data_IF_309145518410
#
_entry.id   IF_309145518410
#
_cell.length_a   1.000
_cell.length_b   1.000
_cell.length_c   1.000
_cell.angle_alpha   90.00
_cell.angle_beta   90.00
_cell.angle_gamma   90.00
#
_symmetry.space_group_name_H-M   'P 1'
#
loop_
_entity.id
_entity.type
_entity.pdbx_description
1 polymer ?
#
# COMPACT_ATOMS: atom_id res chain seq x y z
N UNK A 1 59.32 13.80 -85.43
CA UNK A 1 57.91 12.80 -85.46
C UNK A 1 57.66 13.61 -84.17
N UNK A 2 56.11 14.39 -84.00
CA UNK A 2 55.72 15.14 -83.19
C UNK A 2 54.96 14.75 -81.60
N UNK A 3 55.58 15.38 -80.26
CA UNK A 3 55.00 14.83 -79.56
C UNK A 3 53.63 15.53 -79.01
N UNK A 4 52.42 14.68 -78.95
CA UNK A 4 51.61 15.40 -78.75
C UNK A 4 51.17 15.59 -76.98
N UNK A 5 50.87 17.05 -76.46
CA UNK A 5 50.68 17.35 -75.64
C UNK A 5 49.33 17.91 -75.65
N UNK A 6 49.00 16.28 -74.26
CA UNK A 6 47.32 16.46 -73.91
C UNK A 6 47.75 17.40 -72.68
N UNK A 7 46.83 18.80 -73.25
CA UNK A 7 46.14 19.52 -71.62
C UNK A 7 45.00 18.89 -70.99
N UNK A 8 44.98 18.71 -69.68
CA UNK A 8 43.69 18.60 -68.92
C UNK A 8 43.55 19.53 -68.42
N UNK A 9 42.35 19.56 -68.65
CA UNK A 9 41.43 20.95 -67.56
C UNK A 9 41.29 20.43 -66.12
N UNK A 10 41.73 21.29 -65.02
CA UNK A 10 41.36 21.14 -63.82
C UNK A 10 39.66 21.44 -63.26
N UNK A 11 38.66 20.72 -62.90
CA UNK A 11 38.17 21.52 -62.46
C UNK A 11 37.90 21.60 -61.38
N UNK A 12 37.55 22.72 -60.72
CA UNK A 12 37.64 22.90 -59.35
C UNK A 12 36.54 23.03 -59.09
N UNK A 13 36.35 21.55 -57.86
CA UNK A 13 35.07 21.53 -57.43
C UNK A 13 35.00 22.47 -56.15
N UNK A 14 33.64 23.09 -56.12
CA UNK A 14 33.74 24.43 -54.96
C UNK A 14 32.70 23.20 -53.91
N UNK A 15 33.31 22.62 -52.68
CA UNK A 15 32.72 22.23 -51.60
C UNK A 15 31.93 23.46 -50.98
N UNK A 16 30.90 23.42 -51.42
CA UNK A 16 29.65 24.47 -50.09
C UNK A 16 29.27 23.50 -48.67
N UNK A 17 30.43 23.47 -48.32
CA UNK A 17 30.01 23.49 -46.66
C UNK A 17 28.59 24.06 -45.60
N UNK A 18 28.03 23.36 -45.90
CA UNK A 18 26.80 23.93 -45.15
C UNK A 18 26.95 23.98 -43.92
N UNK A 19 27.16 24.96 -43.33
CA UNK A 19 27.26 24.88 -41.62
C UNK A 19 25.85 24.91 -41.27
N UNK A 20 25.27 24.07 -40.34
CA UNK A 20 23.97 23.85 -39.67
C UNK A 20 23.89 25.35 -39.08
N UNK A 21 22.79 26.17 -39.50
CA UNK A 21 22.32 27.69 -38.80
C UNK A 21 21.83 27.27 -37.99
N UNK A 22 22.40 27.58 -36.33
CA UNK A 22 21.46 27.68 -35.10
C UNK A 22 20.56 27.89 -35.13
N UNK A 23 19.62 26.78 -34.86
CA UNK A 23 17.75 27.02 -34.59
C UNK A 23 18.05 27.99 -33.40
N UNK A 24 18.27 29.12 -33.64
CA UNK A 24 17.61 30.47 -32.58
C UNK A 24 15.97 29.58 -31.87
N UNK A 25 15.91 29.34 -30.64
CA UNK A 25 14.98 29.28 -30.21
C UNK A 25 13.61 30.04 -30.51
N UNK A 26 13.07 30.63 -30.56
CA UNK A 26 12.14 32.12 -31.38
C UNK A 26 11.40 32.33 -29.46
N UNK A 27 12.13 33.39 -28.88
CA UNK A 27 11.50 33.82 -27.57
C UNK A 27 10.69 34.54 -27.94
N UNK A 28 9.40 34.59 -27.34
CA UNK A 28 8.50 35.49 -27.01
C UNK A 28 8.20 36.80 -26.84
N UNK A 29 8.23 38.03 -27.42
CA UNK A 29 8.47 39.13 -26.79
C UNK A 29 7.03 39.33 -25.67
N UNK A 30 7.52 40.30 -24.31
CA UNK A 30 6.35 40.76 -23.44
C UNK A 30 5.60 40.53 -23.86
N UNK A 31 4.91 41.05 -25.08
CA UNK A 31 3.41 41.76 -25.73
C UNK A 31 2.57 39.84 -25.90
N UNK A 32 3.50 39.16 -26.70
CA UNK A 32 3.59 37.88 -27.12
C UNK A 32 2.56 37.22 -26.00
N UNK A 33 3.70 37.14 -25.46
CA UNK A 33 3.35 36.41 -23.94
C UNK A 33 2.22 36.76 -22.80
N UNK A 34 1.48 38.09 -22.95
CA UNK A 34 0.25 38.91 -22.75
C UNK A 34 -0.57 38.43 -23.23
N UNK A 35 -0.22 38.26 -24.76
CA UNK A 35 -1.86 38.10 -25.48
C UNK A 35 -2.10 36.53 -25.62
N UNK A 36 -0.72 35.28 -25.05
CA UNK A 36 -0.55 34.17 -25.20
C UNK A 36 -1.35 34.11 -23.40
N UNK A 37 -1.28 34.07 -22.59
CA UNK A 37 -1.96 34.69 -21.19
C UNK A 37 -3.52 35.30 -21.12
N UNK A 38 -3.81 36.03 -21.69
CA UNK A 38 -5.06 36.54 -22.04
C UNK A 38 -5.94 35.17 -22.86
N UNK A 39 -5.59 34.89 -24.14
CA UNK A 39 -5.96 33.59 -24.90
C UNK A 39 -5.95 32.55 -23.67
N UNK A 40 -5.21 31.47 -22.88
CA UNK A 40 -4.90 30.84 -22.42
C UNK A 40 -6.33 31.00 -20.79
N UNK A 41 -6.59 32.06 -20.55
CA UNK A 41 -7.25 32.87 -19.54
C UNK A 41 -8.41 32.70 -20.15
N UNK A 42 -9.14 32.66 -21.11
CA UNK A 42 -10.46 33.30 -21.84
C UNK A 42 -11.10 31.95 -22.34
N UNK A 43 -10.33 30.86 -22.60
CA UNK A 43 -10.31 29.36 -23.56
C UNK A 43 -11.18 28.66 -21.76
N UNK A 44 -9.98 29.20 -21.08
CA UNK A 44 -10.31 28.27 -19.62
C UNK A 44 -11.56 28.41 -18.97
N UNK A 45 -12.17 30.14 -18.72
CA UNK A 45 -12.99 30.26 -18.15
C UNK A 45 -14.20 29.89 -19.20
N UNK A 46 -14.14 30.25 -20.77
CA UNK A 46 -15.26 29.65 -22.03
C UNK A 46 -15.65 28.12 -21.91
N UNK A 47 -14.18 27.28 -21.23
CA UNK A 47 -14.56 26.12 -21.53
C UNK A 47 -13.55 25.30 -19.85
N UNK A 48 -14.64 25.44 -19.01
CA UNK A 48 -13.99 25.07 -17.79
C UNK A 48 -14.16 23.43 -17.51
N UNK A 49 -14.69 22.58 -18.61
CA UNK A 49 -14.91 21.20 -18.59
C UNK A 49 -13.39 20.51 -19.42
N UNK A 50 -12.38 21.52 -20.13
CA UNK A 50 -10.84 21.16 -20.03
C UNK A 50 -10.06 21.30 -18.53
N UNK A 51 -10.67 22.03 -17.80
CA UNK A 51 -10.02 21.56 -16.78
C UNK A 51 -10.50 20.00 -15.80
N UNK A 52 -11.72 19.50 -16.04
CA UNK A 52 -11.97 18.79 -15.22
C UNK A 52 -11.63 17.68 -16.11
N UNK A 53 -11.44 17.54 -16.92
CA UNK A 53 -11.24 16.46 -17.75
C UNK A 53 -9.61 16.64 -17.45
N UNK A 54 -8.89 17.44 -17.45
CA UNK A 54 -7.24 17.23 -16.78
C UNK A 54 -6.98 16.96 -15.84
N UNK A 55 -7.95 17.03 -15.07
CA UNK A 55 -7.97 16.81 -13.72
C UNK A 55 -8.35 15.13 -13.01
N UNK A 56 -9.36 14.38 -14.11
CA UNK A 56 -9.75 13.47 -14.20
C UNK A 56 -8.52 12.45 -14.33
N UNK A 57 -7.97 13.13 -15.88
CA UNK A 57 -6.79 12.11 -15.86
C UNK A 57 -5.44 12.40 -15.13
N UNK A 58 -5.34 13.30 -14.77
CA UNK A 58 -4.19 13.24 -13.75
C UNK A 58 -4.47 12.49 -12.04
N UNK A 59 -5.93 12.13 -11.97
CA UNK A 59 -6.51 11.51 -10.96
C UNK A 59 -6.05 9.85 -10.97
N UNK A 60 -6.30 9.93 -12.40
CA UNK A 60 -6.21 8.62 -13.14
C UNK A 60 -4.99 8.32 -12.99
N UNK A 61 -3.68 9.09 -13.66
CA UNK A 61 -2.54 8.50 -14.11
C UNK A 61 -1.74 8.45 -11.97
N UNK A 62 -2.13 9.29 -11.25
CA UNK A 62 -1.88 9.00 -9.93
C UNK A 62 -2.30 7.72 -9.12
N UNK A 63 -3.50 7.26 -9.53
CA UNK A 63 -4.12 6.40 -9.03
C UNK A 63 -3.19 5.24 -9.88
N UNK A 64 -3.16 4.88 -10.82
CA UNK A 64 -2.18 4.45 -11.46
C UNK A 64 -0.72 3.53 -11.20
N UNK A 65 -0.02 4.97 -10.65
CA UNK A 65 0.85 5.31 -10.52
C UNK A 65 1.64 4.74 -8.75
N UNK A 66 0.13 4.75 -8.16
CA UNK A 66 0.49 5.01 -6.23
C UNK A 66 -0.05 2.89 -6.34
N UNK A 67 -0.97 2.41 -7.44
CA UNK A 67 -1.29 0.84 -7.95
C UNK A 67 -0.02 0.06 -7.94
N UNK A 68 1.08 0.76 -9.07
CA UNK A 68 1.86 0.35 -9.12
C UNK A 68 2.92 0.07 -8.52
N UNK A 69 2.85 1.41 -7.61
CA UNK A 69 4.00 1.17 -6.44
C UNK A 69 3.86 0.35 -5.34
N UNK A 70 2.04 -0.39 -4.68
CA UNK A 70 1.65 -0.95 -4.04
C UNK A 70 2.44 -2.40 -4.77
N UNK A 71 1.73 -2.82 -5.50
CA UNK A 71 2.13 -4.03 -6.51
C UNK A 71 3.84 -4.31 -6.13
N UNK A 72 4.48 -3.84 -6.30
CA UNK A 72 5.79 -3.48 -6.40
C UNK A 72 6.25 -3.86 -5.06
N UNK A 73 5.66 -3.40 -4.19
CA UNK A 73 5.56 -3.16 -2.43
C UNK A 73 5.80 -4.50 -1.94
N UNK A 74 4.15 -4.95 -2.51
CA UNK A 74 3.88 -6.38 -1.90
C UNK A 74 4.67 -7.45 -2.46
N UNK A 75 5.05 -7.56 -3.75
CA UNK A 75 5.71 -7.82 -4.66
C UNK A 75 7.53 -8.49 -3.69
N UNK A 76 7.92 -7.16 -3.23
CA UNK A 76 9.21 -7.81 -3.16
C UNK A 76 9.28 -8.06 -1.60
N UNK A 77 8.17 -7.99 -0.66
CA UNK A 77 8.12 -7.91 0.27
C UNK A 77 7.12 -9.68 0.57
N UNK A 78 6.47 -10.57 -0.11
CA UNK A 78 5.88 -11.33 -0.16
C UNK A 78 5.64 -12.08 1.06
N UNK A 79 7.02 -12.81 1.14
CA UNK A 79 7.11 -13.65 1.83
C UNK A 79 6.67 -12.71 3.17
N UNK A 80 7.67 -12.50 3.89
CA UNK A 80 7.36 -11.62 5.44
C UNK A 80 5.57 -11.00 5.47
N UNK A 81 5.33 -10.49 4.24
CA UNK A 81 3.88 -10.25 3.95
C UNK A 81 2.67 -11.82 4.46
N UNK A 82 3.02 -12.35 3.57
CA UNK A 82 1.96 -14.00 3.77
C UNK A 82 2.40 -15.20 4.73
N UNK A 83 4.08 -15.20 4.50
CA UNK A 83 4.18 -16.44 5.13
C UNK A 83 5.25 -16.46 6.15
N UNK A 84 5.69 -14.86 7.03
CA UNK A 84 6.63 -14.86 8.44
C UNK A 84 5.76 -15.37 9.42
N UNK A 85 7.31 -16.08 10.40
CA UNK A 85 6.49 -16.97 11.51
C UNK A 85 5.83 -15.87 12.46
N UNK A 86 5.87 -14.91 12.15
CA UNK A 86 5.44 -13.64 13.08
C UNK A 86 3.85 -13.47 12.59
N UNK A 87 3.28 -13.74 11.78
CA UNK A 87 1.95 -13.44 11.64
C UNK A 87 1.20 -14.44 12.62
N UNK A 88 0.02 -14.08 12.40
CA UNK A 88 -1.17 -14.71 13.27
C UNK A 88 -2.21 -14.83 12.04
N UNK A 89 -2.20 -16.29 12.00
CA UNK A 89 -3.15 -16.78 11.13
C UNK A 89 -4.37 -17.25 11.58
N UNK A 90 -5.60 -16.85 10.66
CA UNK A 90 -6.94 -17.17 11.09
C UNK A 90 -8.05 -18.06 10.15
N UNK A 91 -8.62 -18.49 10.33
CA UNK A 91 -9.36 -19.01 9.00
C UNK A 91 -8.76 -20.19 8.50
N UNK A 92 -8.56 -20.35 6.99
CA UNK A 92 -8.11 -22.03 6.89
C UNK A 92 -6.40 -21.12 6.35
N UNK A 93 -5.74 -22.07 6.95
CA UNK A 93 -4.62 -21.73 6.67
C UNK A 93 -3.63 -22.37 5.59
N UNK A 94 -4.79 -23.25 4.65
CA UNK A 94 -4.15 -23.50 2.85
C UNK A 94 -5.20 -22.77 2.08
N UNK A 95 -5.47 -21.51 2.74
CA UNK A 95 -6.75 -20.54 1.85
C UNK A 95 -5.68 -20.17 0.22
N UNK A 96 -6.65 -20.22 -0.41
CA UNK A 96 -6.62 -20.20 -2.13
C UNK A 96 -6.39 -18.64 -2.11
N UNK A 97 -6.80 -17.92 -0.84
CA UNK A 97 -6.58 -16.46 -0.74
C UNK A 97 -6.19 -16.11 0.57
N UNK A 98 -4.94 -15.37 0.83
CA UNK A 98 -4.56 -14.58 1.88
C UNK A 98 -5.30 -12.97 2.22
N UNK A 99 -5.93 -12.88 3.16
CA UNK A 99 -6.46 -11.52 3.70
C UNK A 99 -5.60 -11.07 4.40
N UNK A 100 -4.39 -10.08 4.52
CA UNK A 100 -3.99 -9.53 5.77
C UNK A 100 -4.59 -8.08 5.87
N UNK A 101 -4.55 -7.99 7.30
CA UNK A 101 -5.02 -6.86 7.83
C UNK A 101 -4.04 -6.07 9.07
N UNK A 102 -3.41 -5.22 8.55
CA UNK A 102 -2.63 -4.02 9.59
C UNK A 102 -3.84 -3.67 10.33
N UNK A 103 -3.94 -3.35 11.70
CA UNK A 103 -5.04 -3.08 12.40
C UNK A 103 -3.70 -2.50 13.85
N UNK A 104 -4.58 -1.24 14.77
CA UNK A 104 -4.69 -0.90 15.84
C UNK A 104 -6.08 -0.91 16.52
N UNK A 105 -5.34 -1.45 18.00
CA UNK A 105 -6.66 -1.72 19.05
C UNK A 105 -7.35 -0.21 19.63
N UNK A 106 -6.73 0.72 19.45
CA UNK A 106 -7.65 2.00 19.89
C UNK A 106 -8.21 2.69 18.68
N UNK A 107 -8.09 1.99 17.51
CA UNK A 107 -8.92 2.40 15.89
C UNK A 107 -10.17 1.99 15.90
N UNK A 108 -10.75 3.12 15.66
CA UNK A 108 -12.73 3.12 16.09
C UNK A 108 -12.67 2.16 14.64
N UNK A 109 -12.58 2.44 13.20
CA UNK A 109 -12.61 2.02 12.44
C UNK A 109 -12.06 0.48 11.82
N UNK A 110 -11.05 -0.18 12.63
CA UNK A 110 -10.46 -1.10 13.04
C UNK A 110 -11.51 -2.43 13.70
N UNK A 111 -12.43 -1.40 14.92
CA UNK A 111 -13.34 -2.11 15.31
C UNK A 111 -14.62 -2.68 14.40
N UNK A 112 -14.68 -1.87 13.50
CA UNK A 112 -15.74 -2.06 12.59
C UNK A 112 -15.13 -2.77 11.30
N UNK A 113 -13.71 -2.91 10.91
CA UNK A 113 -13.69 -4.19 9.98
C UNK A 113 -13.02 -5.45 10.70
N UNK A 114 -13.06 -5.52 11.83
CA UNK A 114 -13.21 -7.05 12.97
C UNK A 114 -14.61 -7.66 12.18
N UNK A 115 -15.78 -7.14 12.53
CA UNK A 115 -17.00 -7.57 11.99
C UNK A 115 -16.86 -7.64 10.61
N UNK A 116 -16.15 -7.03 10.20
CA UNK A 116 -16.52 -7.53 8.18
C UNK A 116 -15.50 -8.40 8.12
N UNK A 117 -14.09 -9.07 8.58
CA UNK A 117 -13.33 -9.80 8.41
C UNK A 117 -13.98 -10.92 9.27
N UNK A 118 -14.86 -10.72 10.20
CA UNK A 118 -15.83 -12.25 10.80
C UNK A 118 -16.69 -12.57 9.87
N UNK A 119 -17.57 -12.16 9.42
CA UNK A 119 -18.45 -11.89 8.08
C UNK A 119 -18.01 -12.68 7.04
N UNK A 120 -16.62 -12.39 6.51
CA UNK A 120 -15.96 -12.76 5.59
C UNK A 120 -15.11 -14.33 5.58
N UNK A 121 -14.67 -14.71 6.50
CA UNK A 121 -14.31 -15.73 7.65
C UNK A 121 -15.41 -16.61 7.29
N UNK A 122 -16.26 -16.46 8.00
CA UNK A 122 -17.55 -16.90 7.37
C UNK A 122 -18.18 -17.63 6.11
N UNK A 123 -18.61 -16.45 5.98
CA UNK A 123 -18.62 -16.88 4.27
C UNK A 123 -17.71 -17.84 3.34
N UNK A 124 -16.43 -17.65 3.21
CA UNK A 124 -15.30 -18.14 2.70
C UNK A 124 -14.37 -19.12 3.85
N UNK A 125 -14.91 -20.05 3.00
CA UNK A 125 -13.92 -21.19 3.99
C UNK A 125 -12.67 -21.72 3.54
N UNK A 126 -12.97 -21.00 2.48
CA UNK A 126 -11.17 -21.26 1.69
C UNK A 126 -10.39 -19.92 1.96
N UNK A 127 -10.85 -18.99 2.79
CA UNK A 127 -9.95 -17.52 3.03
C UNK A 127 -9.41 -17.70 4.28
N UNK A 128 -7.82 -17.34 3.63
CA UNK A 128 -6.56 -17.50 4.91
C UNK A 128 -6.69 -15.94 5.42
N UNK A 129 -6.44 -15.52 6.87
CA UNK A 129 -6.88 -14.72 7.02
C UNK A 129 -5.34 -14.29 8.22
N UNK A 130 -4.41 -12.87 7.90
CA UNK A 130 -3.33 -12.85 8.88
C UNK A 130 -3.43 -11.40 9.18
N UNK A 131 -3.22 -11.16 10.75
CA UNK A 131 -3.28 -10.24 11.42
C UNK A 131 -1.75 -9.66 11.63
N UNK A 132 -2.04 -8.57 11.63
CA UNK A 132 -0.61 -7.38 11.72
C UNK A 132 -0.69 -6.68 12.60
N UNK A 133 0.02 -6.89 13.85
CA UNK A 133 -0.24 -5.35 14.77
C UNK A 133 0.67 -3.89 14.25
N UNK A 134 0.07 -2.90 14.20
CA UNK A 134 0.37 -1.79 13.21
C UNK A 134 -0.05 -0.52 14.40
N UNK A 135 0.23 -0.36 15.58
CA UNK A 135 0.07 0.60 16.57
C UNK A 135 0.71 2.20 16.20
N UNK A 136 -0.36 2.94 15.72
CA UNK A 136 0.26 4.23 14.92
C UNK A 136 -0.66 5.00 16.26
N UNK A 137 -1.74 5.35 16.32
CA UNK A 137 -2.15 5.96 16.94
C UNK A 137 -2.28 6.54 18.61
N UNK A 138 -1.42 5.71 19.42
CA UNK A 138 -1.02 6.25 20.48
C UNK A 138 -0.08 5.57 21.30
N UNK A 139 0.63 5.72 22.40
CA UNK A 139 1.39 4.76 23.33
C UNK A 139 1.21 3.50 24.14
N UNK A 140 -0.41 3.83 24.22
CA UNK A 140 -1.39 3.03 24.50
C UNK A 140 -1.25 1.78 23.93
N UNK A 141 -1.82 2.52 22.29
CA UNK A 141 -1.78 1.60 21.39
C UNK A 141 -0.16 0.20 20.82
N UNK A 142 0.92 0.84 20.98
CA UNK A 142 1.91 0.09 21.21
C UNK A 142 2.24 -0.70 22.49
N UNK A 143 1.50 -0.47 23.40
CA UNK A 143 1.47 -1.16 24.82
C UNK A 143 0.43 -2.42 24.36
N UNK A 144 -0.14 -2.38 23.93
CA UNK A 144 -1.78 -3.43 23.47
C UNK A 144 -1.46 -4.24 22.95
N UNK A 145 0.10 -3.69 21.71
CA UNK A 145 0.21 -4.16 20.06
C UNK A 145 1.15 -5.43 21.12
N UNK A 146 2.08 -4.98 22.08
CA UNK A 146 3.42 -5.36 22.57
C UNK A 146 2.42 -6.87 23.35
N UNK A 147 1.70 -6.52 24.36
CA UNK A 147 0.77 -7.94 24.70
C UNK A 147 0.20 -8.64 23.88
N UNK A 148 -0.60 -8.27 22.50
CA UNK A 148 -1.05 -8.78 21.61
C UNK A 148 0.31 -9.75 20.89
N UNK A 149 1.12 -9.58 20.14
CA UNK A 149 2.34 -10.61 20.43
C UNK A 149 2.76 -11.17 20.88
N UNK A 150 2.59 -11.08 21.91
CA UNK A 150 3.08 -12.17 23.46
C UNK A 150 2.13 -13.05 23.60
N UNK A 151 0.66 -12.55 23.61
CA UNK A 151 -0.51 -13.75 23.16
C UNK A 151 0.10 -14.55 21.94
N UNK A 152 -0.21 -14.29 21.02
CA UNK A 152 0.60 -15.18 19.74
C UNK A 152 1.32 -15.73 20.14
N UNK A 153 2.69 -15.43 20.61
CA UNK A 153 3.77 -16.57 20.96
C UNK A 153 3.32 -17.99 21.94
N UNK A 154 1.82 -17.64 22.66
CA UNK A 154 1.15 -18.87 23.45
C UNK A 154 0.10 -19.61 22.92
N UNK A 155 0.13 -19.05 21.74
CA UNK A 155 -1.00 -19.78 20.91
C UNK A 155 -0.95 -19.60 19.51
N UNK A 156 -0.42 -20.93 19.17
CA UNK A 156 -0.09 -21.61 18.00
C UNK A 156 -1.29 -22.01 17.33
N UNK A 157 -2.40 -21.39 17.44
CA UNK A 157 -3.79 -21.95 16.89
C UNK A 157 -4.64 -20.84 15.99
N UNK A 158 -4.13 -19.57 17.39
CA UNK A 158 -5.26 -18.42 16.78
C UNK A 158 -6.05 -18.19 17.39
N UNK A 159 -6.68 -18.77 18.28
CA UNK A 159 -8.13 -18.99 18.53
C UNK A 159 -8.06 -18.21 20.02
N UNK A 160 -7.08 -18.58 20.67
CA UNK A 160 -7.01 -17.16 22.04
C UNK A 160 -6.75 -15.91 21.54
N UNK A 161 -5.98 -15.86 20.28
CA UNK A 161 -5.40 -14.91 20.27
C UNK A 161 -6.72 -13.70 19.35
N UNK A 162 -7.57 -14.84 18.90
CA UNK A 162 -8.46 -14.05 17.83
C UNK A 162 -9.54 -14.15 18.93
N UNK A 163 -9.84 -14.53 20.34
CA UNK A 163 -11.14 -13.89 21.67
C UNK A 163 -10.82 -12.99 22.30
N UNK A 164 -8.94 -12.93 22.21
CA UNK A 164 -8.21 -11.53 22.93
C UNK A 164 -8.63 -10.56 21.82
N UNK A 165 -8.37 -10.35 21.04
CA UNK A 165 -8.56 -9.74 19.40
C UNK A 165 -9.63 -8.65 19.82
N UNK A 166 -10.67 -9.72 19.56
CA UNK A 166 -12.10 -9.45 19.62
C UNK A 166 -12.64 -8.79 21.06
N UNK A 167 -12.30 -9.10 22.33
CA UNK A 167 -12.52 -8.32 23.51
C UNK A 167 -12.02 -7.32 23.30
N UNK A 168 -10.55 -7.35 23.08
CA UNK A 168 -9.94 -6.07 23.23
C UNK A 168 -10.26 -4.90 22.16
N UNK A 169 -10.97 -5.03 20.97
CA UNK A 169 -11.07 -4.24 19.83
C UNK A 169 -12.61 -3.67 20.15
N UNK A 170 -13.87 -4.63 20.74
CA UNK A 170 -15.18 -4.42 21.36
C UNK A 170 -14.79 -3.64 22.60
N UNK A 171 -14.18 -3.76 23.69
CA UNK A 171 -14.19 -3.53 24.67
C UNK A 171 -14.46 -1.81 25.07
N UNK A 172 -14.61 -1.52 26.09
CA UNK A 172 -14.74 0.14 26.24
C UNK A 172 -13.17 0.88 26.81
N UNK A 173 -13.23 1.93 26.56
CA UNK A 173 -11.94 2.77 26.91
C UNK A 173 -10.89 2.61 26.18
N UNK A 174 -9.59 2.85 26.39
CA UNK A 174 -8.65 2.87 25.16
C UNK A 174 -7.91 1.16 25.87
N UNK A 175 -7.20 1.13 24.84
CA UNK A 175 -6.38 0.33 24.76
C UNK A 175 -5.12 0.13 25.06
N UNK A 176 -4.92 0.35 26.61
CA UNK A 176 -3.15 -0.23 26.90
C UNK A 176 -2.71 -0.93 27.62
N UNK A 177 -1.51 -0.92 28.07
CA UNK A 177 -0.79 -2.45 28.78
C UNK A 177 -1.87 -3.52 29.53
N UNK A 178 -2.35 -2.26 30.77
CA UNK A 178 -3.45 -3.04 31.59
C UNK A 178 -4.54 -3.27 31.60
N UNK A 179 -5.11 -3.04 30.14
CA UNK A 179 -6.33 -3.67 29.69
C UNK A 179 -6.07 -4.86 29.24
N UNK A 180 -5.19 -4.76 27.84
CA UNK A 180 -4.72 -5.87 27.62
C UNK A 180 -4.30 -7.25 28.31
N UNK A 181 -3.33 -6.77 29.17
CA UNK A 181 -2.96 -8.09 30.11
C UNK A 181 -4.50 -8.31 31.18
N UNK A 182 -5.14 -7.41 31.02
CA UNK A 182 -6.57 -7.90 32.11
C UNK A 182 -7.46 -9.23 31.21
N UNK A 183 -7.51 -8.69 29.55
CA UNK A 183 -8.20 -9.58 28.63
C UNK A 183 -7.34 -10.71 28.38
N UNK A 184 -5.85 -10.67 28.02
CA UNK A 184 -5.44 -12.07 27.99
C UNK A 184 -5.47 -12.78 29.13
N UNK A 185 -5.77 -12.39 30.63
CA UNK A 185 -5.51 -13.23 31.67
C UNK A 185 -7.09 -14.21 31.20
N UNK A 186 -8.20 -13.52 30.80
CA UNK A 186 -9.47 -13.24 30.47
C UNK A 186 -9.32 -14.79 29.70
N UNK A 187 -8.83 -14.63 28.62
CA UNK A 187 -9.04 -15.65 27.29
C UNK A 187 -7.85 -17.12 27.71
N UNK A 188 -7.27 -16.84 29.47
CA UNK A 188 -6.94 -18.53 30.02
C UNK A 188 -5.14 -18.52 29.22
N UNK A 189 -4.67 -17.43 29.23
CA UNK A 189 -3.21 -17.09 28.80
C UNK A 189 -2.54 -17.60 30.20
N UNK A 190 -1.41 -17.59 30.34
CA UNK A 190 -0.12 -18.06 31.39
C UNK A 190 0.32 -16.77 31.37
N UNK A 191 0.12 -15.96 32.48
CA UNK A 191 0.14 -14.68 32.80
C UNK A 191 2.24 -14.84 32.85
N UNK A 192 2.42 -15.62 34.12
CA UNK A 192 3.86 -15.53 34.22
C UNK A 192 4.75 -15.24 32.71
N UNK A 193 4.59 -16.51 31.83
CA UNK A 193 5.36 -16.44 30.90
C UNK A 193 4.74 -15.42 29.66
N UNK A 194 3.38 -14.63 29.93
CA UNK A 194 3.42 -13.61 29.03
C UNK A 194 4.11 -12.30 29.52
N UNK A 195 4.24 -12.26 30.82
CA UNK A 195 5.23 -11.24 30.99
C UNK A 195 6.80 -10.89 30.77
N UNK A 196 7.08 -12.43 30.87
CA UNK A 196 8.69 -12.73 30.64
C UNK A 196 8.62 -12.27 28.67
N UNK A 197 7.55 -13.21 28.15
CA UNK A 197 7.38 -13.06 26.47
C UNK A 197 7.10 -10.96 25.95
N UNK A 198 7.01 -10.36 26.73
CA UNK A 198 6.94 -8.97 26.79
C UNK A 198 8.14 -8.13 26.49
N UNK A 199 9.61 -8.82 26.98
CA UNK A 199 10.62 -8.29 27.45
C UNK A 199 11.36 -8.86 26.22
N UNK A 200 10.73 -9.79 24.89
CA UNK A 200 11.30 -10.50 24.60
C UNK A 200 12.04 -9.87 23.33
N UNK A 201 12.87 -10.35 22.26
CA UNK A 201 13.15 -9.71 21.58
C UNK A 201 12.55 -9.76 20.15
N UNK A 202 11.56 -11.11 20.51
CA UNK A 202 10.51 -11.45 19.25
C UNK A 202 9.02 -10.33 18.87
N UNK A 203 8.79 -9.69 20.28
CA UNK A 203 7.93 -8.62 20.51
C UNK A 203 8.26 -7.55 19.40
N UNK A 204 10.02 -6.75 20.00
CA UNK A 204 10.30 -5.95 19.22
C UNK A 204 10.45 -6.20 17.86
N UNK A 205 10.87 -7.65 17.46
CA UNK A 205 11.05 -7.82 15.85
C UNK A 205 9.58 -7.91 15.17
N UNK A 206 8.69 -8.13 15.82
CA UNK A 206 7.50 -8.42 14.87
C UNK A 206 7.14 -7.11 14.63
N UNK A 207 6.58 -5.66 15.94
CA UNK A 207 6.18 -4.76 15.26
C UNK A 207 7.23 -4.09 14.32
N UNK A 208 8.42 -4.28 14.44
CA UNK A 208 9.39 -3.15 13.59
C UNK A 208 9.25 -4.03 12.08
N UNK A 209 9.00 -5.21 11.85
CA UNK A 209 8.63 -5.82 10.74
C UNK A 209 7.34 -5.15 10.06
N UNK A 210 6.25 -5.11 11.32
CA UNK A 210 5.44 -4.69 10.55
C UNK A 210 4.75 -3.27 10.05
N UNK A 211 6.01 -2.18 10.71
CA UNK A 211 6.11 -1.17 10.31
C UNK A 211 6.85 -1.07 9.25
N UNK A 212 8.20 -1.89 9.06
CA UNK A 212 8.54 -1.69 7.63
C UNK A 212 7.93 -1.97 6.63
N UNK A 213 7.24 -3.12 6.73
CA UNK A 213 6.14 -3.60 5.45
C UNK A 213 5.25 -2.49 5.30
N UNK A 214 4.34 -1.92 6.37
CA UNK A 214 3.36 -0.79 5.85
C UNK A 214 4.17 0.54 5.79
N UNK A 215 5.05 0.65 5.91
CA UNK A 215 6.15 1.97 5.30
C UNK A 215 6.46 1.44 3.89
N UNK A 216 7.06 -0.12 3.35
CA UNK A 216 7.43 0.13 2.13
C UNK A 216 6.02 -0.51 1.58
N UNK A 217 4.95 -0.38 1.59
CA UNK A 217 3.96 -0.58 0.86
C UNK A 217 2.91 0.82 0.82
N UNK A 218 3.37 2.02 1.12
CA UNK A 218 2.66 3.57 1.96
C UNK A 218 1.33 3.21 2.45
N UNK A 219 1.07 2.52 3.65
CA UNK A 219 0.42 2.67 4.62
C UNK A 219 0.40 3.35 5.70
N UNK A 220 -0.35 4.26 5.72
CA UNK A 220 -0.23 5.80 6.52
C UNK A 220 -1.66 5.31 7.61
N UNK A 221 -2.42 4.19 7.54
CA UNK A 221 -3.33 4.09 9.24
C UNK A 221 -3.70 3.31 9.16
N UNK A 222 -4.46 3.16 9.97
CA UNK A 222 -5.50 1.53 10.35
C UNK A 222 -6.81 1.79 10.13
N UNK A 223 -7.83 0.42 9.26
CA UNK A 223 -7.31 -0.69 9.07
C UNK A 223 -6.72 -0.20 7.45
N UNK A 224 -5.54 -1.08 7.33
CA UNK A 224 -4.66 -1.21 5.83
C UNK A 224 -4.74 -3.02 5.61
N UNK A 225 -4.92 -3.05 4.09
CA UNK A 225 -5.13 -4.43 4.36
C UNK A 225 -4.09 -4.71 2.78
N UNK A 226 -3.40 -6.11 2.84
CA UNK A 226 -2.84 -6.49 1.54
C UNK A 226 -4.09 -7.90 1.02
N UNK A 227 -4.63 -7.94 -0.84
CA UNK A 227 -5.40 -8.56 -0.94
C UNK A 227 -4.61 -9.06 -2.51
N UNK A 228 -4.37 -10.20 -2.07
CA UNK A 228 -3.22 -10.68 -3.32
C UNK A 228 -2.12 -9.69 -3.28
N UNK A 229 -2.22 -8.96 -4.78
CA UNK A 229 -1.13 -7.72 -5.42
C UNK A 229 -1.76 -6.30 -4.77
N UNK A 230 -3.25 -6.10 -4.16
CA UNK A 230 -3.46 -5.13 -3.76
C UNK A 230 -3.13 -4.69 -2.50
N UNK A 231 -2.79 -3.30 -2.14
CA UNK A 231 -3.01 -2.44 -1.08
C UNK A 231 -4.37 -1.60 -0.57
N UNK A 232 -5.14 -1.72 0.44
CA UNK A 232 -6.34 -1.40 0.21
C UNK A 232 -6.47 0.00 1.76
N UNK A 233 -6.29 0.55 1.65
CA UNK A 233 -6.22 1.62 3.18
C UNK A 233 -7.66 2.27 3.44
N UNK A 234 -8.02 1.99 4.71
CA UNK A 234 -9.22 2.22 5.43
C UNK A 234 -10.25 1.69 5.06
N UNK A 235 -11.59 1.69 6.39
CA UNK A 235 -11.96 0.27 6.35
C UNK A 235 -13.16 0.86 5.10
N UNK A 236 -13.37 0.31 3.91
CA UNK A 236 -13.84 0.28 2.72
C UNK A 236 -15.44 -1.07 2.59
N UNK A 237 -15.52 -1.98 3.81
CA UNK A 237 -16.75 -2.62 4.23
C UNK A 237 -16.62 -3.85 3.84
N UNK A 238 -17.38 -4.52 4.12
CA UNK A 238 -17.38 -6.18 3.80
C UNK A 238 -17.62 -7.07 2.30
N UNK A 239 -18.61 -5.75 1.87
CA UNK A 239 -18.74 -6.05 -0.08
C UNK A 239 -17.38 -5.72 -0.72
N UNK A 240 -17.05 -4.47 -0.79
CA UNK A 240 -15.73 -4.50 -0.94
C UNK A 240 -14.47 -5.43 -0.88
N UNK A 241 -14.03 -5.66 -0.10
CA UNK A 241 -13.50 -6.45 0.28
C UNK A 241 -13.37 -7.95 -0.31
N UNK A 242 -14.96 -8.01 -0.48
CA UNK A 242 -15.38 -9.91 -0.66
C UNK A 242 -15.48 -9.31 -2.56
N UNK A 243 -15.54 -8.08 -2.87
CA UNK A 243 -14.95 -8.05 -4.33
C UNK A 243 -13.39 -8.31 -5.03
N UNK A 244 -12.86 -7.37 -3.55
CA UNK A 244 -10.92 -7.92 -3.91
C UNK A 244 -10.82 -9.11 -3.86
N UNK A 245 -11.46 -9.91 -2.84
CA UNK A 245 -11.28 -11.30 -2.52
C UNK A 245 -11.28 -11.78 -3.76
N UNK A 246 -12.41 -12.17 -4.58
CA UNK A 246 -12.73 -12.36 -5.89
C UNK A 246 -11.60 -12.11 -6.67
N UNK A 247 -11.44 -11.01 -6.77
CA UNK A 247 -10.26 -10.77 -8.12
C UNK A 247 -8.91 -11.36 -7.81
N UNK A 248 -8.70 -10.96 -6.79
CA UNK A 248 -7.25 -12.10 -6.23
C UNK A 248 -7.57 -13.35 -6.59
N UNK A 249 -8.91 -14.05 -6.55
CA UNK A 249 -9.00 -15.40 -6.48
C UNK A 249 -9.03 -15.62 -8.09
N UNK A 250 -9.77 -15.01 -9.13
CA UNK A 250 -10.30 -15.92 -10.63
C UNK A 250 -10.22 -13.92 -11.37
N UNK A 251 -9.92 -13.24 -10.94
CA UNK A 251 -9.12 -11.99 -11.55
C UNK A 251 -10.86 -11.20 -12.17
N UNK A 252 -12.18 -12.20 -11.35
CA UNK A 252 -13.21 -10.85 -11.27
C UNK A 252 -13.87 -10.42 -10.30
N UNK A 253 -14.92 -9.47 -10.10
CA UNK A 253 -15.66 -8.77 -9.06
C UNK A 253 -15.89 -10.01 -7.79
N UNK A 254 -16.58 -11.18 -8.86
CA UNK A 254 -17.56 -11.95 -8.44
C UNK A 254 -17.11 -13.94 -9.07
N UNK A 255 -16.48 -14.76 -8.16
CA UNK A 255 -16.28 -15.80 -8.74
C UNK A 255 -17.62 -16.73 -8.32
#
# INVERSE_FOLDING_TARGET
MPSFRLLIPALFALALCGAPLPASAQSFSDTQRGDIETIIRNYLIAHPEVLEEAMTELSKRQAAAEAAKHEAGVAKNADAIFNSPRNVTLGNKDGDVTFVEFFDYNCGYCKRAMTDMMELMKADPKLKVVLKEFPVLSAGSVEAAQVGVAVRMQDPTGKKYLDFHQKLLTGRGAADKARAMAVAKEVGLDMAKLEKDLSSAEVRNTLEENFKLAEAMGMNGTPSYVIGKQVVIGAVGAEALREKISNARCGKATC
#
